data_IF_291287053208
#
_entry.id   IF_291287053208
#
_cell.length_a   1.000
_cell.length_b   1.000
_cell.length_c   1.000
_cell.angle_alpha   90.00
_cell.angle_beta   90.00
_cell.angle_gamma   90.00
#
_symmetry.space_group_name_H-M   'P 1'
#
loop_
_entity.id
_entity.type
_entity.pdbx_description
1 polymer ?
#
# COMPACT_ATOMS: atom_id res chain seq x y z
N UNK A 1 19.18 -12.62 12.65
CA UNK A 1 18.63 -12.36 11.85
C UNK A 1 18.47 -11.11 12.34
N UNK A 2 18.70 -9.96 11.40
CA UNK A 2 18.87 -8.47 11.47
C UNK A 2 17.39 -8.00 11.26
N UNK A 3 16.27 -6.97 12.52
CA UNK A 3 15.12 -6.80 12.05
C UNK A 3 15.32 -5.30 11.76
N UNK A 4 14.54 -5.00 10.14
CA UNK A 4 14.62 -3.55 9.81
C UNK A 4 13.45 -2.96 10.90
N UNK A 5 13.71 -1.81 11.57
CA UNK A 5 12.16 -1.00 12.67
C UNK A 5 11.83 -0.45 11.42
N UNK A 6 10.06 -0.04 11.59
CA UNK A 6 9.28 1.05 10.44
C UNK A 6 9.76 1.89 11.22
N UNK A 7 10.69 2.89 10.00
CA UNK A 7 11.04 3.91 10.76
C UNK A 7 10.38 5.15 10.49
N UNK A 8 9.13 5.01 9.82
CA UNK A 8 8.27 6.08 9.97
C UNK A 8 6.90 5.77 10.80
N UNK A 9 6.58 4.90 11.36
CA UNK A 9 5.53 4.22 11.96
C UNK A 9 5.46 5.47 13.13
N UNK A 10 3.95 6.32 13.66
CA UNK A 10 3.89 7.09 14.21
C UNK A 10 4.01 8.59 13.23
N UNK A 11 4.78 9.12 11.97
CA UNK A 11 4.70 9.98 11.59
C UNK A 11 3.49 9.76 10.18
N UNK A 12 4.14 8.80 9.74
CA UNK A 12 3.34 8.24 8.02
C UNK A 12 1.89 7.73 8.35
N UNK A 13 1.93 6.73 9.29
CA UNK A 13 1.24 5.93 9.33
C UNK A 13 0.88 5.97 11.09
N UNK A 14 -0.35 5.51 11.67
CA UNK A 14 -0.55 5.18 13.29
C UNK A 14 0.60 3.76 13.67
N UNK A 15 1.59 3.90 14.51
CA UNK A 15 2.29 2.92 14.63
C UNK A 15 1.48 1.96 16.10
N UNK A 16 0.34 2.24 16.16
CA UNK A 16 -0.64 1.12 16.43
C UNK A 16 -1.20 0.25 15.53
N UNK A 17 -1.10 -1.08 15.49
CA UNK A 17 -1.40 -2.04 14.55
C UNK A 17 -2.66 -1.94 14.03
N UNK A 18 -3.77 -2.26 15.64
CA UNK A 18 -4.99 -1.42 15.60
C UNK A 18 -5.12 -0.25 14.68
N UNK A 19 -5.27 0.84 14.84
CA UNK A 19 -5.29 2.03 14.19
C UNK A 19 -5.02 1.59 13.02
N UNK A 20 -3.81 1.25 12.40
CA UNK A 20 -3.12 1.15 11.06
C UNK A 20 -4.21 0.46 10.11
N UNK A 21 -4.76 -0.70 10.76
CA UNK A 21 -5.52 -1.64 9.86
C UNK A 21 -7.57 -0.96 9.75
N UNK A 22 -7.30 -0.03 10.51
CA UNK A 22 -8.63 0.84 10.24
C UNK A 22 -8.35 2.15 9.46
N UNK A 23 -7.22 2.58 9.27
CA UNK A 23 -7.07 3.47 8.38
C UNK A 23 -6.24 2.70 6.78
N UNK A 24 -6.13 1.44 6.97
CA UNK A 24 -5.88 0.86 5.65
C UNK A 24 -7.46 0.67 5.17
N UNK A 25 -7.65 0.05 6.07
CA UNK A 25 -9.73 -0.32 5.11
C UNK A 25 -10.03 0.90 4.81
N UNK A 26 -10.04 1.81 6.14
CA UNK A 26 -10.84 3.15 5.44
C UNK A 26 -10.41 3.84 3.84
N UNK A 27 -8.72 3.62 3.54
CA UNK A 27 -8.18 3.82 2.39
C UNK A 27 -8.75 3.08 1.29
N UNK A 28 -9.08 1.66 1.83
CA UNK A 28 -9.62 0.82 0.60
C UNK A 28 -10.73 0.76 0.35
N UNK A 29 -12.02 1.59 0.94
CA UNK A 29 -13.06 1.47 0.87
C UNK A 29 -13.27 3.07 0.28
N UNK A 30 -12.24 3.83 0.08
CA UNK A 30 -12.68 4.88 -0.65
C UNK A 30 -11.32 4.89 -1.94
N UNK A 31 -11.14 3.59 -1.90
CA UNK A 31 -10.62 3.53 -3.48
C UNK A 31 -11.15 4.00 -4.51
N UNK A 32 -10.71 4.32 -5.57
CA UNK A 32 -10.89 4.25 -7.23
C UNK A 32 -11.36 2.80 -8.05
N UNK A 33 -12.25 2.32 -8.31
CA UNK A 33 -12.80 0.80 -8.50
C UNK A 33 -12.21 0.65 -10.22
N UNK A 34 -10.81 -0.40 -10.18
CA UNK A 34 -10.29 -0.51 -11.34
C UNK A 34 -12.11 -0.85 -12.78
N UNK A 35 -11.63 -0.97 -13.79
CA UNK A 35 -12.38 -1.57 -14.98
C UNK A 35 -12.70 -3.01 -14.56
N UNK A 36 -14.00 -3.66 -14.48
CA UNK A 36 -14.52 -4.63 -14.86
C UNK A 36 -13.09 -5.68 -15.33
N UNK A 37 -12.82 -5.49 -15.91
CA UNK A 37 -12.10 -6.34 -17.04
C UNK A 37 -10.80 -6.13 -17.45
N UNK A 38 -9.97 -4.99 -16.57
CA UNK A 38 -8.23 -4.78 -16.40
C UNK A 38 -8.06 -5.99 -15.83
N UNK A 39 -6.77 -6.53 -16.91
CA UNK A 39 -5.56 -7.54 -16.50
C UNK A 39 -5.15 -7.21 -15.23
N UNK A 40 -4.83 -7.91 -14.28
CA UNK A 40 -3.70 -8.07 -13.04
C UNK A 40 -2.33 -7.27 -13.61
N UNK A 41 -2.06 -6.19 -13.09
CA UNK A 41 -1.07 -5.78 -12.99
C UNK A 41 0.15 -6.74 -12.87
N UNK A 42 1.12 -6.68 -13.76
CA UNK A 42 2.43 -7.28 -12.80
C UNK A 42 3.50 -6.28 -12.38
N UNK A 43 3.32 -5.00 -12.20
CA UNK A 43 3.80 -3.97 -11.55
C UNK A 43 2.82 -2.90 -10.96
N UNK A 44 2.76 -2.31 -9.78
CA UNK A 44 2.60 -1.18 -9.78
C UNK A 44 3.12 0.28 -9.41
N UNK A 45 2.58 1.47 -9.71
CA UNK A 45 3.36 2.62 -9.17
C UNK A 45 2.29 3.07 -8.43
N UNK A 46 3.30 3.80 -7.12
CA UNK A 46 2.08 3.98 -6.05
C UNK A 46 2.45 5.19 -5.15
N UNK A 47 1.98 6.24 -5.13
CA UNK A 47 2.89 7.17 -4.05
C UNK A 47 3.15 6.88 -2.94
N UNK A 48 4.28 7.51 -2.25
CA UNK A 48 4.79 6.95 -0.80
C UNK A 48 4.48 7.76 -0.19
N UNK A 49 3.38 9.08 -0.16
CA UNK A 49 3.60 9.98 1.23
C UNK A 49 2.48 9.27 2.46
N UNK A 50 2.05 10.16 3.68
CA UNK A 50 1.63 9.38 4.71
C UNK A 50 0.11 9.30 4.41
N UNK A 51 0.01 8.20 4.87
CA UNK A 51 -1.66 7.65 4.60
C UNK A 51 -2.98 8.45 4.08
N UNK A 52 -2.87 9.57 5.26
CA UNK A 52 -3.54 10.46 5.44
C UNK A 52 -4.27 11.14 3.77
N UNK A 53 -2.75 11.64 3.47
CA UNK A 53 -2.61 12.59 1.88
C UNK A 53 -2.66 11.14 0.82
N UNK A 54 -2.34 9.66 0.63
CA UNK A 54 -1.97 9.25 -0.78
C UNK A 54 -2.50 7.45 -0.09
N UNK A 55 -2.88 7.48 0.89
CA UNK A 55 -3.74 6.13 1.22
C UNK A 55 -4.87 5.55 0.38
N UNK A 56 -5.53 6.41 -0.32
CA UNK A 56 -7.13 5.99 -1.00
C UNK A 56 -6.30 5.65 -2.29
N UNK A 57 -5.55 6.64 -3.05
CA UNK A 57 -4.87 6.76 -4.57
C UNK A 57 -3.70 5.16 -4.19
N UNK A 58 -3.11 5.01 -3.32
CA UNK A 58 -2.30 4.35 -3.24
C UNK A 58 -3.43 2.93 -3.15
N UNK A 59 -4.30 2.40 -2.58
CA UNK A 59 -5.47 1.60 -2.54
C UNK A 59 -6.04 1.17 -3.84
N UNK A 60 -6.29 2.55 -4.71
CA UNK A 60 -7.11 1.99 -6.06
C UNK A 60 -5.68 1.10 -6.80
N UNK A 61 -4.49 1.28 -6.35
CA UNK A 61 -3.70 0.49 -7.02
C UNK A 61 -3.42 -1.26 -6.36
N UNK A 62 -3.83 -1.10 -4.64
CA UNK A 62 -3.01 -2.48 -4.26
C UNK A 62 -4.32 -3.29 -5.07
N UNK A 63 -5.42 -2.97 -4.89
CA UNK A 63 -6.82 -3.95 -5.01
C UNK A 63 -7.29 -4.50 -6.30
N UNK A 64 -5.89 -4.03 -7.71
CA UNK A 64 -6.17 -4.51 -8.70
C UNK A 64 -5.16 -6.07 -8.54
N UNK A 65 -4.67 -6.23 -7.47
CA UNK A 65 -3.85 -7.87 -7.28
C UNK A 65 -4.64 -8.60 -6.88
N UNK A 66 -5.84 -8.27 -6.28
CA UNK A 66 -6.90 -8.72 -5.27
C UNK A 66 -7.18 -10.27 -6.30
N UNK A 67 -7.30 -9.98 -7.13
CA UNK A 67 -7.25 -11.45 -8.18
C UNK A 67 -6.45 -12.51 -8.11
N UNK A 68 -4.97 -12.10 -8.27
CA UNK A 68 -3.79 -13.14 -8.15
C UNK A 68 -2.96 -12.63 -6.41
N UNK A 69 -4.05 -12.82 -5.42
CA UNK A 69 -3.11 -12.43 -4.26
C UNK A 69 -2.49 -13.81 -3.79
N UNK A 70 -3.46 -14.69 -3.98
CA UNK A 70 -2.86 -16.19 -3.69
C UNK A 70 -1.57 -16.97 -4.66
N UNK A 71 -1.55 -15.82 -5.61
CA UNK A 71 -0.25 -16.69 -6.80
C UNK A 71 1.08 -15.98 -6.79
N UNK A 72 0.68 -14.46 -6.43
CA UNK A 72 1.78 -13.74 -5.97
C UNK A 72 2.53 -14.33 -4.82
N UNK A 73 3.63 -15.06 -4.80
CA UNK A 73 4.67 -15.08 -3.55
C UNK A 73 6.40 -14.09 -3.56
N UNK A 74 6.38 -13.12 -4.64
CA UNK A 74 7.67 -13.00 -4.19
C UNK A 74 6.93 -10.82 -4.64
N UNK A 75 7.60 -10.15 -3.53
CA UNK A 75 7.12 -8.73 -4.07
C UNK A 75 8.46 -8.04 -3.92
N UNK A 76 8.48 -6.98 -5.11
CA UNK A 76 10.02 -6.37 -4.99
C UNK A 76 9.80 -4.84 -4.95
N UNK A 77 10.11 -4.43 -4.00
CA UNK A 77 9.56 -3.17 -3.41
C UNK A 77 10.96 -1.98 -3.79
N UNK A 78 11.08 -1.12 -4.82
CA UNK A 78 11.58 -0.12 -5.60
C UNK A 78 11.05 1.30 -5.30
N UNK A 79 12.11 2.08 -4.74
CA UNK A 79 11.53 3.52 -3.64
C UNK A 79 13.04 3.61 -4.12
N UNK A 80 12.55 5.43 -4.52
CA UNK A 80 13.81 6.56 -4.52
C UNK A 80 14.60 6.18 -3.24
N UNK A 81 16.03 6.80 -3.32
CA UNK A 81 16.68 7.24 -2.00
C UNK A 81 16.27 8.35 -1.75
N UNK A 82 15.49 8.79 -0.59
CA UNK A 82 15.42 10.07 0.02
C UNK A 82 16.24 10.46 1.37
N UNK A 83 17.19 11.21 1.17
CA UNK A 83 17.85 11.62 2.44
C UNK A 83 17.34 12.71 2.83
N UNK A 84 16.94 12.62 4.25
CA UNK A 84 16.38 13.80 5.22
C UNK A 84 17.43 14.00 6.50
#
# INVERSE_FOLDING_TARGET
MKVRPAAVAGTFYPDDAHDLRLVVQHCIDRAVPAQPDAPVPKALVVPHAGLVYSGPIAASAYLRLSPAHTSIRRVVLLGPSHRV
#
